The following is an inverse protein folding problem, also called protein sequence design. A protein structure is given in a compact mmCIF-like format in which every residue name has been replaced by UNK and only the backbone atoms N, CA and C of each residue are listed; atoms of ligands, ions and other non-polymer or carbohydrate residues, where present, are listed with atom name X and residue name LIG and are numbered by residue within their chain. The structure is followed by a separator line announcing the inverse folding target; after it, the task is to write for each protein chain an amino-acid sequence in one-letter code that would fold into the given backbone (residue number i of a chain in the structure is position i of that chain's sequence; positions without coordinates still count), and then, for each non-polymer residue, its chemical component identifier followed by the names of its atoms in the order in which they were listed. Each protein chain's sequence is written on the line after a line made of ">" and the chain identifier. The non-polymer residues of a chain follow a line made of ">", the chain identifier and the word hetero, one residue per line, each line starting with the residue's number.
data_IF_353452999497
#
_entry.id   IF_353452999497
#
_cell.length_a   1.000
_cell.length_b   1.000
_cell.length_c   1.000
_cell.angle_alpha   90.00
_cell.angle_beta   90.00
_cell.angle_gamma   90.00
#
_symmetry.space_group_name_H-M   'P 1'
#
loop_
_entity.id
_entity.type
_entity.pdbx_description
1 polymer ?
#
# COMPACT_ATOMS: atom_id res chain seq x y z
N UNK A 1 -12.36 11.42 10.32
CA UNK A 1 -11.42 10.48 10.70
C UNK A 1 -11.52 8.97 9.95
N UNK A 2 -10.58 8.35 8.87
CA UNK A 2 -11.31 7.63 8.32
C UNK A 2 -10.74 6.43 9.05
N UNK A 3 -11.71 5.53 9.22
CA UNK A 3 -11.92 3.98 10.23
C UNK A 3 -10.84 3.72 9.23
N UNK A 4 -9.60 3.29 9.94
CA UNK A 4 -8.26 2.59 9.65
C UNK A 4 -9.13 1.01 9.18
N UNK A 5 -8.94 0.68 8.36
CA UNK A 5 -9.34 -0.64 8.07
C UNK A 5 -8.48 -1.81 8.03
N UNK A 6 -8.39 -2.82 9.09
CA UNK A 6 -7.45 -3.85 9.19
C UNK A 6 -8.27 -4.96 8.13
N UNK A 7 -6.87 -5.14 7.26
CA UNK A 7 -7.16 -6.34 6.39
C UNK A 7 -6.22 -7.47 7.32
N UNK A 8 -6.44 -8.74 6.75
CA UNK A 8 -6.08 -9.76 6.78
C UNK A 8 -5.57 -10.41 6.01
N UNK A 9 -4.18 -10.50 4.74
CA UNK A 9 -3.59 -11.18 4.25
C UNK A 9 -2.95 -12.63 4.37
N UNK A 10 -3.56 -13.65 3.63
CA UNK A 10 -2.69 -14.78 3.67
C UNK A 10 -1.24 -14.88 2.76
N UNK A 11 -0.55 -15.37 3.84
CA UNK A 11 1.14 -15.64 2.91
C UNK A 11 0.87 -17.11 2.33
N UNK A 12 0.27 -17.90 2.43
CA UNK A 12 0.41 -19.16 1.74
C UNK A 12 -0.25 -18.56 0.04
N UNK A 13 -1.46 -17.95 0.43
CA UNK A 13 -2.15 -18.06 -1.19
C UNK A 13 -2.30 -16.70 -1.70
N UNK A 14 -2.00 -15.21 -0.82
CA UNK A 14 -2.66 -13.97 -1.17
C UNK A 14 -3.57 -13.61 -0.70
N UNK A 15 -4.61 -14.17 -0.30
CA UNK A 15 -5.87 -13.91 0.04
C UNK A 15 -6.35 -13.37 1.15
N UNK A 16 -7.26 -12.27 0.68
CA UNK A 16 -7.42 -11.00 1.50
C UNK A 16 -8.47 -11.09 2.27
N UNK A 17 -8.88 -10.84 3.90
CA UNK A 17 -9.88 -10.73 4.15
C UNK A 17 -10.23 -9.95 5.57
N UNK A 18 -11.12 -9.35 5.41
CA UNK A 18 -11.68 -8.13 6.55
C UNK A 18 -11.77 -8.58 8.19
N UNK A 19 -11.56 -10.22 8.44
CA UNK A 19 -11.43 -10.56 9.82
C UNK A 19 -10.90 -11.82 10.33
N UNK A 20 -9.89 -11.57 11.21
CA UNK A 20 -9.10 -12.86 11.63
C UNK A 20 -10.47 -14.03 11.62
N UNK A 21 -9.85 -14.95 11.23
CA UNK A 21 -10.68 -16.06 11.21
C UNK A 21 -9.30 -17.53 11.80
N UNK A 22 -8.01 -17.48 11.70
CA UNK A 22 -7.25 -18.20 12.45
C UNK A 22 -6.84 -19.02 10.78
N UNK A 23 -7.99 -19.74 10.28
CA UNK A 23 -7.85 -20.38 8.90
C UNK A 23 -7.91 -19.53 8.13
N UNK A 24 -7.30 -19.53 7.00
CA UNK A 24 -7.47 -19.11 5.58
C UNK A 24 -8.46 -19.86 4.89
N UNK A 25 -9.38 -18.63 4.41
CA UNK A 25 -10.31 -19.08 3.74
C UNK A 25 -10.34 -19.70 1.99
N UNK A 26 -9.44 -19.44 1.62
CA UNK A 26 -9.04 -19.63 0.17
C UNK A 26 -8.36 -20.94 0.43
N UNK A 27 -7.00 -20.59 1.08
CA UNK A 27 -6.34 -22.14 0.96
C UNK A 27 -6.53 -22.89 2.23
N UNK A 28 -7.21 -23.07 3.29
CA UNK A 28 -7.47 -23.95 4.12
C UNK A 28 -6.57 -23.57 5.45
N UNK A 29 -5.07 -22.92 4.99
CA UNK A 29 -4.40 -23.31 5.76
C UNK A 29 -4.19 -22.09 7.30
N UNK A 30 -3.66 -22.89 8.25
CA UNK A 30 -3.41 -22.19 9.52
C UNK A 30 -2.50 -21.59 9.99
N UNK A 31 -2.59 -20.05 10.93
CA UNK A 31 -1.65 -19.44 11.37
C UNK A 31 -0.69 -18.80 9.79
N UNK A 32 -1.32 -18.69 8.76
CA UNK A 32 -1.04 -17.81 7.75
C UNK A 32 -1.61 -16.65 7.67
N UNK A 33 -1.86 -15.98 8.44
CA UNK A 33 -2.93 -14.98 8.01
C UNK A 33 -2.24 -13.81 8.61
N UNK A 34 -1.75 -12.81 7.91
CA UNK A 34 -1.17 -11.66 8.37
C UNK A 34 -1.58 -10.66 8.58
N UNK A 35 -1.87 -9.42 9.38
CA UNK A 35 -2.55 -8.23 9.45
C UNK A 35 -1.38 -7.36 8.57
N UNK A 36 -2.52 -6.69 7.88
CA UNK A 36 -1.95 -5.67 6.95
C UNK A 36 -3.04 -4.49 7.39
N UNK A 37 -1.97 -3.38 7.48
CA UNK A 37 -2.84 -2.38 7.47
C UNK A 37 -3.15 -1.74 6.06
N UNK A 38 -4.51 -1.35 5.61
CA UNK A 38 -4.64 -0.97 4.29
C UNK A 38 -4.21 0.45 4.36
N UNK A 39 -2.41 0.45 3.61
CA UNK A 39 -1.72 1.89 3.68
C UNK A 39 -2.68 2.86 3.19
N UNK A 40 -3.13 3.97 3.20
CA UNK A 40 -3.49 4.87 2.54
C UNK A 40 -2.94 4.63 1.08
N UNK A 41 -3.08 4.75 0.26
CA UNK A 41 -2.85 4.35 -0.93
C UNK A 41 -1.33 5.46 -1.04
N UNK A 42 -0.80 5.13 -0.95
CA UNK A 42 0.47 6.49 -0.99
C UNK A 42 -0.07 7.34 -1.64
N UNK A 43 -0.74 8.59 -0.96
CA UNK A 43 -1.64 9.45 -1.19
C UNK A 43 -0.22 10.54 -2.55
N UNK A 44 -0.87 10.13 -3.82
CA UNK A 44 -0.72 11.02 -4.70
C UNK A 44 -1.47 12.17 -4.79
N UNK A 45 -0.93 12.79 -3.84
CA UNK A 45 -0.84 14.42 -4.03
C UNK A 45 0.26 14.68 -5.54
N UNK A 46 -0.76 14.54 -6.65
CA UNK A 46 0.03 14.89 -7.93
C UNK A 46 -0.29 16.34 -7.79
N UNK A 47 -0.56 17.10 -7.14
CA UNK A 47 -0.82 18.41 -6.89
C UNK A 47 0.75 19.13 -5.97
N UNK A 48 1.09 18.78 -6.00
CA UNK A 48 2.75 19.17 -4.94
C UNK A 48 3.68 19.86 -5.83
N UNK A 49 3.76 20.78 -5.89
CA UNK A 49 4.11 22.12 -6.21
C UNK A 49 5.74 21.90 -7.63
N UNK A 50 5.12 22.65 -8.60
CA UNK A 50 6.63 23.06 -9.37
C UNK A 50 7.59 23.47 -8.40
N UNK A 51 8.42 23.05 -8.27
CA UNK A 51 9.54 24.17 -7.49
C UNK A 51 10.73 23.80 -7.84
N UNK A 52 11.48 24.03 -8.68
CA UNK A 52 12.75 24.43 -9.21
C UNK A 52 13.92 23.95 -9.33
N UNK A 53 13.99 23.34 -10.56
CA UNK A 53 15.52 22.95 -10.98
C UNK A 53 15.62 23.83 -12.28
N UNK A 54 16.00 25.43 -11.81
CA UNK A 54 16.69 26.35 -12.58
C UNK A 54 18.12 25.85 -13.05
N UNK A 55 18.45 26.30 -14.55
CA UNK A 55 19.26 27.00 -14.77
C UNK A 55 20.83 26.68 -14.74
N UNK A 56 21.43 26.40 -16.11
CA UNK A 56 22.38 26.92 -16.52
C UNK A 56 22.94 26.50 -17.99
N UNK A 57 23.35 27.78 -18.66
CA UNK A 57 23.86 27.80 -19.92
C UNK A 57 24.21 27.05 -21.15
N UNK A 58 23.32 26.51 -22.14
CA UNK A 58 24.46 25.99 -23.38
C UNK A 58 24.64 27.44 -24.46
N UNK A 59 25.94 28.13 -24.38
CA UNK A 59 26.31 29.02 -25.24
C UNK A 59 26.95 28.16 -26.24
N UNK A 60 26.38 28.65 -27.50
CA UNK A 60 27.09 28.08 -28.18
C UNK A 60 28.44 28.80 -28.23
N UNK A 61 29.45 27.94 -28.69
CA UNK A 61 30.85 28.45 -29.73
C UNK A 61 30.68 28.74 -31.26
#
# INVERSE_FOLDING_TARGET
>A
MTKEKTLYTCSECGGSTPKWLGKCPHCNAWNTLVETVAAPAMGKNRYGSAQHVGLNAAQPV
#
